data_IF_802860837208
#
_entry.id   IF_802860837208
#
_cell.length_a   1.000
_cell.length_b   1.000
_cell.length_c   1.000
_cell.angle_alpha   90.00
_cell.angle_beta   90.00
_cell.angle_gamma   90.00
#
_symmetry.space_group_name_H-M   'P 1'
#
loop_
_entity.id
_entity.type
_entity.pdbx_description
1 polymer ?
#
# COMPACT_ATOMS: atom_id res chain seq x y z
N UNK A 1 -5.24 -9.13 -5.01
CA UNK A 1 -4.82 -9.15 -3.79
C UNK A 1 -5.03 -7.16 -3.12
N UNK A 2 -5.53 -7.36 -2.43
CA UNK A 2 -5.89 -5.62 -2.25
C UNK A 2 -4.80 -5.80 -0.50
N UNK A 3 -5.03 -4.37 -0.29
CA UNK A 3 -3.78 -4.16 1.18
C UNK A 3 -4.90 -2.74 1.81
N UNK A 4 -5.06 -2.89 3.05
CA UNK A 4 -5.98 -1.67 3.37
C UNK A 4 -5.02 -1.08 4.23
N UNK A 5 -5.21 0.48 5.50
CA UNK A 5 -4.48 0.79 5.99
C UNK A 5 -5.57 1.10 7.02
N UNK A 6 -5.28 0.72 8.57
CA UNK A 6 -6.46 0.46 9.24
C UNK A 6 -6.54 1.86 9.84
N UNK A 7 -7.73 2.11 10.36
CA UNK A 7 -7.79 3.32 11.82
C UNK A 7 -7.28 2.97 12.93
N UNK A 8 -7.78 4.25 13.96
CA UNK A 8 -7.11 4.38 15.75
C UNK A 8 -7.16 3.23 16.01
N UNK A 9 -8.01 2.11 15.73
CA UNK A 9 -8.48 0.64 16.67
C UNK A 9 -8.03 -0.60 15.31
N UNK A 10 -6.29 -0.77 15.15
CA UNK A 10 -6.33 -1.69 14.11
C UNK A 10 -7.05 -3.58 13.99
N UNK A 11 -7.47 -3.67 15.98
CA UNK A 11 -7.65 -4.76 15.65
C UNK A 11 -9.34 -5.08 15.47
N UNK A 12 -10.11 -4.05 15.49
CA UNK A 12 -11.60 -3.86 14.81
C UNK A 12 -11.75 -3.88 13.19
N UNK A 13 -10.70 -2.88 13.01
CA UNK A 13 -10.53 -2.72 11.42
C UNK A 13 -10.31 -3.98 10.48
N UNK A 14 -9.21 -5.41 11.69
CA UNK A 14 -9.44 -6.38 10.86
C UNK A 14 -10.39 -7.61 11.10
N UNK A 15 -11.16 -7.06 11.96
CA UNK A 15 -12.36 -7.83 12.31
C UNK A 15 -13.60 -7.51 11.67
N UNK A 16 -13.54 -6.20 10.89
CA UNK A 16 -14.63 -5.68 9.87
C UNK A 16 -14.05 -6.20 8.53
N UNK A 17 -12.86 -6.71 8.20
CA UNK A 17 -12.32 -7.15 7.19
C UNK A 17 -12.60 -7.86 6.93
N UNK A 18 -12.46 -9.36 8.20
CA UNK A 18 -13.03 -10.71 8.34
C UNK A 18 -14.35 -10.94 7.99
N UNK A 19 -14.86 -10.07 8.72
CA UNK A 19 -16.88 -9.98 8.52
C UNK A 19 -16.99 -10.15 6.96
N UNK A 20 -16.35 -9.03 6.57
CA UNK A 20 -16.21 -8.99 4.92
C UNK A 20 -16.47 -9.68 3.77
N UNK A 21 -14.72 -10.65 3.93
CA UNK A 21 -14.14 -10.65 2.99
C UNK A 21 -14.12 -12.71 3.68
N UNK A 22 -13.97 -12.80 4.87
CA UNK A 22 -13.97 -14.03 5.14
C UNK A 22 -12.46 -14.22 6.37
N UNK A 23 -12.07 -14.76 7.15
CA UNK A 23 -11.01 -14.81 7.98
C UNK A 23 -9.88 -15.26 7.23
N UNK A 24 -10.52 -16.20 6.40
CA UNK A 24 -9.32 -17.16 5.56
C UNK A 24 -8.55 -15.97 4.63
N UNK A 25 -9.31 -15.01 3.95
CA UNK A 25 -8.92 -14.12 2.96
C UNK A 25 -8.06 -12.94 3.57
N UNK A 26 -7.99 -12.82 5.16
CA UNK A 26 -7.69 -11.40 5.82
C UNK A 26 -6.40 -11.84 6.58
N UNK A 27 -5.36 -11.38 6.70
CA UNK A 27 -3.81 -11.45 6.60
C UNK A 27 -3.46 -10.08 7.60
N UNK A 28 -3.00 -9.87 8.63
CA UNK A 28 -2.36 -8.71 8.99
C UNK A 28 -1.03 -8.46 7.95
N UNK A 29 -0.77 -7.55 8.30
CA UNK A 29 1.13 -6.89 7.77
C UNK A 29 0.98 -5.80 7.99
N UNK A 30 2.21 -5.74 8.88
CA UNK A 30 2.74 -5.32 9.94
C UNK A 30 1.05 -4.91 11.18
N UNK A 31 1.69 -3.70 11.66
CA UNK A 31 0.60 -3.14 12.99
C UNK A 31 -0.48 -2.07 12.52
N UNK A 32 -0.07 -1.72 11.22
CA UNK A 32 -0.84 -0.65 10.54
C UNK A 32 -1.50 -1.15 9.34
N UNK A 33 -1.91 -2.35 9.13
CA UNK A 33 -2.32 -2.53 7.55
C UNK A 33 -2.84 -4.19 7.91
N UNK A 34 -3.56 -4.65 6.81
CA UNK A 34 -3.88 -6.08 6.57
C UNK A 34 -3.92 -6.09 4.82
N UNK A 35 -3.53 -7.44 4.64
CA UNK A 35 -3.93 -7.97 3.01
C UNK A 35 -5.27 -8.65 2.64
N UNK A 36 -5.88 -8.61 1.84
CA UNK A 36 -7.22 -9.13 1.54
C UNK A 36 -6.59 -10.35 0.13
N UNK A 37 -7.06 -11.29 0.16
CA UNK A 37 -7.17 -11.86 -1.10
C UNK A 37 -9.03 -11.79 -0.90
N UNK A 38 -9.16 -11.36 -2.56
CA UNK A 38 -10.60 -11.40 -3.31
C UNK A 38 -10.35 -10.36 -4.68
N UNK A 39 -11.28 -10.71 -5.45
CA UNK A 39 -11.49 -10.65 -6.60
C UNK A 39 -11.93 -9.26 -6.86
N UNK A 40 -12.90 -8.70 -5.54
CA UNK A 40 -13.70 -7.52 -5.36
C UNK A 40 -12.99 -6.50 -4.19
N UNK A 41 -13.64 -6.13 -4.18
CA UNK A 41 -13.12 -4.53 -3.09
C UNK A 41 -14.18 -3.75 -2.77
N UNK A 42 -14.64 -3.69 -1.37
CA UNK A 42 -16.18 -2.97 -1.62
C UNK A 42 -15.30 -1.91 -0.42
N UNK A 43 -14.99 -0.74 -0.76
CA UNK A 43 -14.11 0.32 0.11
C UNK A 43 -15.14 0.91 0.53
N UNK A 44 -15.84 0.95 0.65
CA UNK A 44 -17.76 2.15 1.09
C UNK A 44 -18.23 0.94 2.13
N UNK A 45 -18.08 -0.25 2.21
CA UNK A 45 -18.46 -0.45 3.60
C UNK A 45 -17.92 -0.54 4.09
N UNK A 46 -16.44 -0.18 4.63
CA UNK A 46 -15.68 -0.42 5.67
C UNK A 46 -15.76 1.17 6.52
N UNK A 47 -15.43 1.23 7.92
CA UNK A 47 -15.76 2.15 8.52
C UNK A 47 -14.09 2.09 9.64
N UNK A 48 -13.72 1.05 9.68
CA UNK A 48 -12.15 0.50 10.22
C UNK A 48 -10.92 0.80 9.76
N UNK A 49 -11.09 1.71 8.39
CA UNK A 49 -9.75 1.60 6.94
C UNK A 49 -10.19 2.97 6.74
N UNK A 50 -8.53 3.51 6.74
CA UNK A 50 -8.76 4.90 6.50
C UNK A 50 -8.24 4.99 4.65
N UNK A 51 -7.51 4.21 3.72
CA UNK A 51 -7.31 3.85 2.80
C UNK A 51 -7.16 2.20 2.67
N UNK A 52 -7.32 2.01 0.83
CA UNK A 52 -6.80 1.21 0.97
C UNK A 52 -6.36 0.82 -1.05
N UNK A 53 -5.55 -0.17 -1.17
CA UNK A 53 -5.06 -0.43 -3.11
C UNK A 53 -4.95 -1.67 -3.04
N UNK A 54 -4.97 -1.52 -4.60
CA UNK A 54 -4.66 -2.82 -5.46
C UNK A 54 -3.18 -3.03 -5.35
N UNK A 55 -2.24 -4.65 -4.67
CA UNK A 55 -1.30 -4.75 -4.50
C UNK A 55 -0.52 -4.88 -6.28
N UNK A 56 0.52 -4.13 -6.58
CA UNK A 56 0.67 -4.13 -7.89
C UNK A 56 2.18 -4.58 -7.95
N UNK A 57 3.07 -4.25 -6.65
CA UNK A 57 4.43 -4.66 -6.64
C UNK A 57 4.82 -5.05 -5.56
N UNK A 58 5.44 -6.22 -5.34
CA UNK A 58 6.12 -6.39 -3.49
C UNK A 58 7.63 -6.84 -3.97
N UNK A 59 8.10 -5.70 -2.95
CA UNK A 59 9.68 -5.32 -2.99
C UNK A 59 10.14 -5.93 -1.58
N UNK A 60 11.56 -6.15 -1.40
CA UNK A 60 12.05 -6.53 -0.17
C UNK A 60 13.98 -6.05 -0.19
N UNK A 61 13.82 -5.66 0.56
CA UNK A 61 15.19 -5.15 0.70
C UNK A 61 15.55 -3.95 1.19
N UNK A 62 16.24 -3.22 1.73
CA UNK A 62 16.63 -1.82 2.28
C UNK A 62 16.15 -0.61 1.76
N UNK A 63 15.78 0.31 1.89
CA UNK A 63 14.75 1.90 1.18
C UNK A 63 15.71 2.06 0.57
N UNK A 64 16.82 2.40 0.12
CA UNK A 64 17.95 2.35 -1.23
C UNK A 64 17.77 0.92 -1.89
N UNK A 65 17.18 -0.26 -1.63
CA UNK A 65 17.52 -0.52 -2.66
C UNK A 65 16.25 -0.50 -3.79
N UNK A 66 14.78 -0.39 -2.55
CA UNK A 66 13.54 -0.60 -2.90
C UNK A 66 13.35 0.57 -3.50
N UNK A 67 13.54 1.71 -3.28
CA UNK A 67 13.66 3.10 -4.09
C UNK A 67 13.93 3.15 -5.35
N UNK A 68 15.06 2.12 -5.38
CA UNK A 68 15.60 2.17 -6.98
C UNK A 68 14.75 1.30 -7.58
N UNK A 69 14.28 0.10 -7.15
CA UNK A 69 13.38 -0.57 -7.56
C UNK A 69 12.14 -0.13 -8.17
N UNK A 70 11.71 0.76 -7.52
CA UNK A 70 10.47 1.61 -7.47
C UNK A 70 10.56 2.28 -8.81
N UNK A 71 11.80 2.99 -8.68
CA UNK A 71 11.74 4.30 -10.04
C UNK A 71 11.74 2.96 -11.33
N UNK A 72 12.83 1.95 -11.30
CA UNK A 72 12.68 1.60 -12.23
C UNK A 72 11.87 1.04 -12.71
N UNK A 73 10.67 0.38 -11.83
CA UNK A 73 9.44 0.11 -12.39
C UNK A 73 8.79 1.15 -13.17
N UNK A 74 8.60 1.77 -11.91
CA UNK A 74 7.28 2.99 -13.02
C UNK A 74 7.94 4.04 -13.84
N UNK A 75 8.83 4.16 -13.80
CA UNK A 75 9.64 4.93 -14.99
C UNK A 75 9.63 4.02 -16.57
N UNK A 76 9.87 2.66 -16.42
CA UNK A 76 9.39 1.91 -17.81
C UNK A 76 8.05 2.06 -18.13
N UNK A 77 7.17 1.88 -16.84
CA UNK A 77 5.89 1.51 -17.37
C UNK A 77 5.09 3.46 -17.94
N UNK A 78 5.36 4.19 -17.41
CA UNK A 78 5.44 5.56 -17.58
C UNK A 78 5.87 6.42 -18.81
N UNK A 79 6.86 5.51 -18.97
CA UNK A 79 7.73 6.16 -20.50
C UNK A 79 6.71 6.84 -21.34
N UNK A 80 5.84 5.77 -21.88
CA UNK A 80 4.91 6.68 -22.81
C UNK A 80 3.63 7.43 -22.86
N UNK A 81 3.23 7.83 -21.57
CA UNK A 81 2.21 8.49 -20.68
C UNK A 81 2.43 9.60 -21.72
N UNK A 82 1.04 10.75 -22.14
CA UNK A 82 0.84 11.63 -22.98
C UNK A 82 1.20 12.74 -21.85
N UNK A 83 0.44 12.24 -21.05
CA UNK A 83 0.32 13.22 -19.85
C UNK A 83 1.09 13.31 -18.45
N UNK A 84 1.15 14.72 -17.58
CA UNK A 84 1.67 14.20 -16.29
C UNK A 84 1.05 13.26 -15.49
N UNK A 85 1.89 12.79 -14.88
CA UNK A 85 1.49 11.90 -14.09
C UNK A 85 1.66 12.37 -12.78
N UNK A 86 0.95 12.48 -11.54
CA UNK A 86 0.84 12.78 -10.35
C UNK A 86 1.15 11.66 -9.23
N UNK A 87 2.45 11.87 -8.74
CA UNK A 87 2.51 10.49 -7.47
C UNK A 87 2.72 10.91 -6.26
N UNK A 88 1.93 9.98 -5.19
CA UNK A 88 2.06 10.53 -3.72
C UNK A 88 2.71 9.76 -3.46
N UNK A 89 3.67 9.41 -2.29
CA UNK A 89 4.31 8.65 -1.61
C UNK A 89 4.04 8.09 0.21
N UNK A 90 3.47 7.16 0.76
CA UNK A 90 3.03 7.23 1.82
C UNK A 90 4.39 5.83 2.62
N UNK A 91 4.83 6.39 3.84
CA UNK A 91 5.12 5.16 4.26
C UNK A 91 5.07 4.81 5.79
N UNK A 92 4.71 3.30 5.87
CA UNK A 92 3.44 3.29 6.91
C UNK A 92 4.09 1.88 7.64
N UNK A 93 4.50 2.01 9.12
CA UNK A 93 5.32 1.22 9.53
C UNK A 93 7.04 1.25 9.04
N UNK A 94 7.61 2.05 8.58
CA UNK A 94 9.28 1.79 8.20
C UNK A 94 9.70 3.15 9.25
N UNK A 95 10.99 2.83 9.80
CA UNK A 95 11.88 3.97 9.80
C UNK A 95 12.61 4.66 9.09
N UNK A 96 11.65 4.46 7.59
CA UNK A 96 12.35 5.76 6.57
C UNK A 96 11.96 7.19 7.28
N UNK A 97 12.90 8.28 6.83
CA UNK A 97 12.51 9.60 7.25
C UNK A 97 11.65 9.79 6.11
N UNK A 98 11.18 11.53 6.49
CA UNK A 98 10.34 12.20 5.23
C UNK A 98 10.94 12.46 4.43
N UNK A 99 12.61 12.79 4.51
CA UNK A 99 13.89 13.13 3.53
C UNK A 99 14.03 11.86 2.41
N UNK A 100 14.37 10.51 2.77
CA UNK A 100 14.21 9.51 2.24
C UNK A 100 12.62 9.08 1.46
N UNK A 101 11.57 9.29 2.11
CA UNK A 101 10.54 9.28 1.51
C UNK A 101 10.67 10.15 -0.07
N UNK A 102 10.80 11.48 0.31
CA UNK A 102 10.66 12.59 -0.50
C UNK A 102 11.93 11.78 -1.68
N UNK A 103 13.28 11.69 -1.41
CA UNK A 103 14.21 11.51 -2.81
C UNK A 103 13.73 10.24 -3.10
N UNK A 104 13.05 9.35 -2.75
CA UNK A 104 12.05 8.09 -3.74
C UNK A 104 11.22 8.65 -5.08
N UNK A 105 10.40 9.89 -4.65
CA UNK A 105 9.73 10.56 -5.55
C UNK A 105 10.43 11.22 -6.17
N UNK A 106 11.74 11.86 -5.76
CA UNK A 106 12.40 12.67 -7.13
C UNK A 106 13.47 12.06 -7.99
N UNK A 107 13.26 10.18 -8.00
CA UNK A 107 14.26 9.96 -8.45
C UNK A 107 13.71 9.08 -9.62
N UNK A 108 11.94 9.37 -9.93
CA UNK A 108 11.17 8.68 -10.36
C UNK A 108 11.30 9.71 -11.96
#
# INVERSE_FOLDING_TARGET
MYIAILGRQPALGVAELECLYGAAAVRWFGAQAATITSDTFAFERLGGSQKAGRVVLELRGTWLAVSRQIARHYSAQWQSAPHKITLGISAYGFSATAREVQKTGLIL
#
